data_IF_802625880870
#
_entry.id   IF_802625880870
#
_cell.length_a   1.000
_cell.length_b   1.000
_cell.length_c   1.000
_cell.angle_alpha   90.00
_cell.angle_beta   90.00
_cell.angle_gamma   90.00
#
_symmetry.space_group_name_H-M   'P 1'
#
loop_
_entity.id
_entity.type
_entity.pdbx_description
1 polymer ?
#
# COMPACT_ATOMS: atom_id res chain seq x y z
N UNK A 1 -12.75 -32.87 -18.49
CA UNK A 1 -13.64 -31.89 -18.64
C UNK A 1 -13.67 -30.81 -17.45
N UNK A 2 -13.73 -31.11 -16.30
CA UNK A 2 -13.56 -30.13 -15.28
C UNK A 2 -11.54 -29.80 -15.49
N UNK A 3 -10.90 -30.53 -15.60
CA UNK A 3 -9.53 -29.92 -16.08
C UNK A 3 -9.07 -28.90 -17.45
N UNK A 4 -10.36 -29.22 -18.17
CA UNK A 4 -10.21 -27.82 -19.49
C UNK A 4 -10.67 -26.92 -19.18
N UNK A 5 -11.22 -26.78 -17.57
CA UNK A 5 -12.43 -25.93 -17.59
C UNK A 5 -11.24 -24.85 -16.74
N UNK A 6 -10.61 -25.79 -15.90
CA UNK A 6 -9.61 -25.28 -15.17
C UNK A 6 -8.80 -24.60 -15.39
N UNK A 7 -8.22 -25.47 -17.02
CA UNK A 7 -7.21 -24.97 -17.55
C UNK A 7 -7.61 -23.31 -18.56
N UNK A 8 -8.44 -23.74 -19.29
CA UNK A 8 -8.94 -22.28 -19.56
C UNK A 8 -9.64 -21.31 -18.64
N UNK A 9 -9.45 -21.17 -17.50
CA UNK A 9 -9.61 -20.57 -16.50
C UNK A 9 -8.36 -19.36 -16.01
N UNK A 10 -7.27 -20.48 -16.00
CA UNK A 10 -5.58 -20.01 -16.28
C UNK A 10 -5.61 -19.26 -16.73
N UNK A 11 -5.59 -19.88 -18.48
CA UNK A 11 -5.01 -19.04 -19.25
C UNK A 11 -5.68 -17.54 -19.61
N UNK A 12 -7.39 -17.62 -18.95
CA UNK A 12 -7.68 -16.38 -19.14
C UNK A 12 -7.18 -15.18 -18.24
N UNK A 13 -7.24 -15.61 -17.22
CA UNK A 13 -6.30 -14.77 -15.82
C UNK A 13 -5.04 -14.27 -16.14
N UNK A 14 -3.83 -15.19 -16.61
CA UNK A 14 -2.65 -15.08 -17.56
C UNK A 14 -2.85 -14.24 -18.49
N UNK A 15 -3.67 -14.30 -19.05
CA UNK A 15 -3.97 -13.20 -20.74
C UNK A 15 -4.13 -11.54 -20.48
N UNK A 16 -5.44 -11.57 -19.35
CA UNK A 16 -6.06 -10.35 -18.81
C UNK A 16 -4.37 -9.55 -17.83
N UNK A 17 -3.53 -10.60 -17.05
CA UNK A 17 -2.30 -9.67 -16.43
C UNK A 17 -1.75 -9.24 -17.25
N UNK A 18 -1.44 -10.30 -18.13
CA UNK A 18 -0.34 -9.98 -19.42
C UNK A 18 -0.49 -8.86 -20.21
N UNK A 19 -2.00 -8.15 -20.25
CA UNK A 19 -2.31 -7.56 -20.86
C UNK A 19 -2.78 -6.18 -20.50
N UNK A 20 -2.58 -6.14 -19.16
CA UNK A 20 -3.24 -4.79 -18.18
C UNK A 20 -2.19 -4.09 -17.58
N UNK A 21 -0.73 -5.35 -17.64
CA UNK A 21 0.13 -4.96 -17.07
C UNK A 21 1.27 -3.44 -17.14
N UNK A 22 1.12 -3.06 -18.83
CA UNK A 22 1.38 -2.02 -18.86
C UNK A 22 0.69 -0.55 -18.48
N UNK A 23 -0.50 -0.69 -17.62
CA UNK A 23 -1.22 0.21 -17.52
C UNK A 23 -2.32 0.60 -18.37
N UNK A 24 -2.75 0.33 -19.50
CA UNK A 24 -3.72 0.42 -20.53
C UNK A 24 -4.17 -0.96 -20.62
N UNK A 25 -5.58 -0.64 -20.40
CA UNK A 25 -6.37 -1.97 -20.00
C UNK A 25 -7.19 -1.87 -21.57
N UNK A 26 -6.75 -2.41 -22.35
CA UNK A 26 -7.67 -2.58 -23.68
C UNK A 26 -7.99 -4.11 -23.81
N UNK A 27 -8.62 -4.86 -23.17
CA UNK A 27 -9.40 -5.66 -22.74
C UNK A 27 -10.24 -5.85 -23.75
N UNK A 28 -9.71 -6.61 -24.91
CA UNK A 28 -10.23 -7.05 -25.94
C UNK A 28 -9.68 -8.81 -25.96
N UNK A 29 -9.70 -9.93 -25.24
CA UNK A 29 -9.65 -11.47 -25.12
C UNK A 29 -10.84 -11.62 -26.50
N UNK A 30 -9.93 -11.89 -27.32
CA UNK A 30 -11.25 -12.77 -28.74
C UNK A 30 -11.33 -14.10 -28.47
N UNK A 31 -12.51 -14.25 -28.50
CA UNK A 31 -13.45 -15.58 -28.18
C UNK A 31 -13.32 -16.44 -26.61
N UNK A 32 -13.72 -15.19 -25.64
CA UNK A 32 -14.00 -16.01 -24.03
C UNK A 32 -15.94 -15.79 -24.08
N UNK A 33 -16.31 -16.36 -23.63
CA UNK A 33 -17.51 -16.27 -23.26
C UNK A 33 -17.79 -14.86 -22.29
N UNK A 34 -18.82 -13.90 -22.78
CA UNK A 34 -18.88 -13.20 -21.59
C UNK A 34 -19.44 -13.21 -20.16
N UNK A 35 -19.72 -14.17 -19.76
CA UNK A 35 -19.93 -14.92 -18.40
C UNK A 35 -18.23 -14.78 -18.04
N UNK A 36 -17.43 -15.72 -18.63
CA UNK A 36 -16.40 -16.19 -18.24
C UNK A 36 -15.35 -14.22 -17.81
N UNK A 37 -15.47 -13.60 -18.75
CA UNK A 37 -15.18 -12.50 -18.93
C UNK A 37 -15.38 -11.33 -17.49
N UNK A 38 -16.96 -11.74 -16.93
CA UNK A 38 -17.24 -10.86 -15.84
C UNK A 38 -17.09 -11.91 -14.65
N UNK A 39 -16.54 -12.95 -14.58
CA UNK A 39 -16.20 -13.79 -14.11
C UNK A 39 -14.56 -13.13 -13.50
N UNK A 40 -14.04 -13.27 -14.42
CA UNK A 40 -12.68 -12.66 -14.52
C UNK A 40 -12.72 -11.14 -13.71
N UNK A 41 -13.23 -10.61 -14.13
CA UNK A 41 -13.57 -9.05 -13.43
C UNK A 41 -13.41 -9.05 -12.52
N UNK A 42 -14.26 -9.57 -11.79
CA UNK A 42 -15.06 -9.70 -10.36
C UNK A 42 -14.09 -10.46 -9.56
N UNK A 43 -13.35 -11.70 -9.88
CA UNK A 43 -12.32 -11.82 -8.93
C UNK A 43 -11.04 -10.68 -9.24
N UNK A 44 -10.93 -10.04 -10.18
CA UNK A 44 -9.53 -9.13 -10.62
C UNK A 44 -10.40 -7.82 -9.21
N UNK A 45 -11.09 -7.45 -9.53
CA UNK A 45 -11.48 -6.40 -8.27
C UNK A 45 -11.83 -6.95 -6.79
N UNK A 46 -12.40 -8.12 -6.26
CA UNK A 46 -11.83 -8.68 -5.57
C UNK A 46 -10.66 -8.87 -4.65
N UNK A 47 -9.62 -9.29 -5.81
CA UNK A 47 -8.26 -9.48 -5.03
C UNK A 47 -7.71 -8.05 -5.24
N UNK A 48 -8.16 -6.89 -5.96
CA UNK A 48 -7.28 -5.66 -5.24
C UNK A 48 -7.64 -5.08 -4.19
N UNK A 49 -9.25 -5.40 -4.24
CA UNK A 49 -10.11 -4.74 -2.79
C UNK A 49 -9.08 -5.57 -1.32
N UNK A 50 -8.78 -7.00 -1.77
CA UNK A 50 -8.03 -7.68 -0.58
C UNK A 50 -6.69 -7.14 -0.58
N UNK A 51 -6.22 -6.94 -1.51
CA UNK A 51 -4.66 -6.51 -1.22
C UNK A 51 -4.03 -5.17 -0.75
N UNK A 52 -5.80 -4.26 -0.95
CA UNK A 52 -5.83 -2.79 -0.50
C UNK A 52 -5.99 -2.84 0.90
N UNK A 53 -6.60 -3.73 1.41
CA UNK A 53 -7.17 -4.47 3.18
C UNK A 53 -6.12 -4.82 3.76
N UNK A 54 -5.30 -5.50 3.32
CA UNK A 54 -3.75 -5.96 3.28
C UNK A 54 -2.81 -5.18 3.30
N UNK A 55 -2.69 -3.94 2.68
CA UNK A 55 -2.11 -3.19 2.94
C UNK A 55 -2.40 -2.12 4.01
N UNK A 56 -3.78 -2.12 4.11
CA UNK A 56 -4.03 -1.23 5.03
C UNK A 56 -3.87 -1.97 6.56
N UNK A 57 -4.22 -3.28 6.51
CA UNK A 57 -3.81 -3.93 8.01
C UNK A 57 -2.65 -3.84 8.07
N UNK A 58 -1.56 -4.05 7.31
CA UNK A 58 -0.10 -3.73 7.55
C UNK A 58 0.16 -2.53 7.99
N UNK A 59 -0.04 -1.41 7.38
CA UNK A 59 0.09 -0.02 7.47
C UNK A 59 -0.55 0.21 9.25
N UNK A 60 -1.82 -0.43 9.89
CA UNK A 60 -2.46 0.04 10.93
C UNK A 60 -1.24 -1.09 11.76
N UNK A 61 -0.77 -2.29 11.33
CA UNK A 61 -0.18 -2.84 12.55
C UNK A 61 1.35 -2.40 12.92
N UNK A 62 1.78 -1.62 11.78
CA UNK A 62 3.48 -0.72 12.45
C UNK A 62 2.57 0.40 13.13
N UNK A 63 1.53 1.11 12.68
CA UNK A 63 1.17 2.16 13.66
C UNK A 63 1.07 1.96 14.99
N UNK A 64 0.60 0.76 15.43
CA UNK A 64 0.22 -0.04 16.84
C UNK A 64 0.97 -0.05 17.36
N UNK A 65 2.48 -0.66 16.47
CA UNK A 65 3.56 -1.52 17.34
C UNK A 65 4.18 -0.10 17.80
N UNK A 66 4.36 1.08 16.55
CA UNK A 66 5.14 2.15 16.66
C UNK A 66 4.52 2.91 17.93
N UNK A 67 3.15 2.61 18.34
CA UNK A 67 2.87 3.36 19.50
C UNK A 67 3.10 2.57 20.84
N UNK A 68 3.00 1.64 20.76
CA UNK A 68 2.99 0.62 21.74
C UNK A 68 4.63 0.41 22.24
N UNK A 69 5.66 0.40 21.13
CA UNK A 69 6.98 0.04 21.48
C UNK A 69 7.84 1.32 22.02
N UNK A 70 7.08 2.65 22.06
CA UNK A 70 8.08 3.67 22.21
C UNK A 70 7.20 4.91 22.80
N UNK A 71 6.49 4.90 23.77
CA UNK A 71 5.48 6.07 24.59
C UNK A 71 6.65 6.91 24.95
N UNK A 72 7.33 6.77 25.80
CA UNK A 72 9.03 7.17 26.11
C UNK A 72 10.10 7.66 25.63
N UNK A 73 10.57 7.20 24.43
CA UNK A 73 11.43 7.55 23.40
C UNK A 73 11.01 8.27 22.11
N UNK A 74 9.82 8.43 21.98
CA UNK A 74 9.08 9.45 21.14
C UNK A 74 8.44 10.74 21.63
N UNK A 75 7.94 10.40 23.25
CA UNK A 75 8.09 11.85 24.00
C UNK A 75 8.99 12.74 24.27
N UNK A 76 10.26 11.88 24.91
CA UNK A 76 11.55 12.45 24.86
C UNK A 76 12.52 12.79 23.53
N UNK A 77 12.03 12.46 22.23
CA UNK A 77 12.97 12.98 20.74
C UNK A 77 12.22 14.21 20.68
N UNK A 78 10.70 14.07 20.66
CA UNK A 78 10.03 15.16 20.66
C UNK A 78 10.12 16.50 21.39
N UNK A 79 10.26 16.29 22.55
CA UNK A 79 10.54 17.32 23.66
C UNK A 79 12.50 18.05 23.22
N UNK A 80 13.03 16.77 22.82
CA UNK A 80 13.99 17.27 22.48
C UNK A 80 14.46 18.42 21.16
N UNK A 81 13.66 18.35 20.18
CA UNK A 81 13.57 18.86 18.97
C UNK A 81 12.44 20.14 19.46
N UNK A 82 11.67 20.30 20.31
CA UNK A 82 11.26 21.35 20.61
C UNK A 82 12.18 22.43 21.71
N UNK A 83 12.65 21.56 22.10
CA UNK A 83 13.81 22.52 23.23
C UNK A 83 15.11 23.48 21.87
N UNK A 84 15.65 22.40 20.82
CA UNK A 84 16.50 22.74 20.18
C UNK A 84 15.93 23.68 18.72
N UNK A 85 14.52 23.74 18.52
CA UNK A 85 13.90 24.86 17.95
C UNK A 85 13.38 26.19 19.04
N UNK A 86 13.71 25.92 19.78
CA UNK A 86 13.69 27.33 21.15
C UNK A 86 14.87 27.86 21.18
N UNK A 87 15.93 27.15 21.63
CA UNK A 87 17.13 27.67 21.40
C UNK A 87 17.61 28.38 20.07
N UNK A 88 17.21 28.49 19.73
CA UNK A 88 17.91 28.70 17.88
C UNK A 88 16.64 30.04 17.57
N UNK A 89 15.55 30.10 18.14
CA UNK A 89 15.16 30.90 18.33
C UNK A 89 15.46 32.25 19.45
N UNK A 90 16.24 31.52 20.51
CA UNK A 90 16.36 32.55 21.49
C UNK A 90 17.82 32.84 21.93
N UNK A 91 18.72 31.66 20.55
CA UNK A 91 20.23 31.85 21.44
C UNK A 91 21.38 32.93 20.92
N UNK A 92 20.66 34.05 20.68
CA UNK A 92 21.93 34.95 19.94
C UNK A 92 22.27 36.22 20.64
N UNK A 93 21.43 36.03 21.70
CA UNK A 93 21.59 37.58 22.41
C UNK A 93 22.55 37.79 23.96
N UNK A 94 24.12 36.62 23.74
CA UNK A 94 24.52 36.83 24.73
C UNK A 94 25.92 36.73 24.43
N UNK A 95 26.73 37.75 23.74
CA UNK A 95 28.11 38.49 23.95
C UNK A 95 28.41 38.48 25.39
N UNK A 96 29.26 37.63 25.71
CA UNK A 96 30.20 37.77 26.92
C UNK A 96 31.14 38.95 26.44
N UNK A 97 30.92 39.86 26.10
CA UNK A 97 32.23 40.99 26.14
C UNK A 97 33.14 40.80 27.70
N UNK A 98 34.39 40.72 27.12
CA UNK A 98 35.71 40.59 28.08
C UNK A 98 36.36 41.73 28.48
#
# INVERSE_FOLDING_TARGET
>A
MLENIISEWIRCIDEYYRINSDGNPTFEVPNIDNQLINDISGFVEANKALTKEEANLAQEKVNTSIKQSHPQAYYTSRKLTEMYFQEESQGFDCMIED
#
